data_IF_765359808081
#
_entry.id   IF_765359808081
#
_cell.length_a   1.000
_cell.length_b   1.000
_cell.length_c   1.000
_cell.angle_alpha   90.00
_cell.angle_beta   90.00
_cell.angle_gamma   90.00
#
_symmetry.space_group_name_H-M   'P 1'
#
loop_
_entity.id
_entity.type
_entity.pdbx_description
1 polymer ?
#
# COMPACT_ATOMS: atom_id res chain seq x y z
N UNK A 1 7.78 12.16 -8.49
CA UNK A 1 8.71 11.62 -9.13
C UNK A 1 9.30 10.22 -8.95
N UNK A 2 9.39 8.83 -9.81
CA UNK A 2 10.36 7.86 -9.18
C UNK A 2 11.14 8.04 -10.66
N UNK A 3 12.74 7.45 -10.38
CA UNK A 3 13.70 7.28 -10.83
C UNK A 3 14.42 6.21 -10.03
N UNK A 4 14.58 5.22 -10.58
CA UNK A 4 14.97 3.64 -9.97
C UNK A 4 16.63 3.88 -10.00
N UNK A 5 17.38 4.24 -11.10
CA UNK A 5 18.31 4.78 -10.87
C UNK A 5 19.02 6.31 -11.31
N UNK A 6 19.25 7.24 -10.50
CA UNK A 6 19.32 8.36 -10.83
C UNK A 6 20.62 8.59 -11.46
N UNK A 7 21.04 9.60 -12.79
CA UNK A 7 22.55 9.06 -13.57
C UNK A 7 22.87 10.29 -12.57
N UNK A 8 24.05 10.48 -12.40
CA UNK A 8 25.31 11.42 -11.64
C UNK A 8 24.54 13.23 -12.20
N UNK A 9 24.68 13.17 -13.67
CA UNK A 9 24.29 13.89 -14.60
C UNK A 9 22.63 14.83 -14.14
N UNK A 10 21.99 14.16 -13.34
CA UNK A 10 20.96 14.06 -12.85
C UNK A 10 20.58 14.41 -11.16
N UNK A 11 21.46 14.75 -10.71
CA UNK A 11 21.62 15.24 -9.32
C UNK A 11 20.95 15.83 -8.84
N UNK A 12 20.57 17.04 -9.66
CA UNK A 12 19.52 18.28 -9.58
C UNK A 12 18.73 17.91 -9.16
N UNK A 13 18.07 16.88 -9.75
CA UNK A 13 16.38 16.21 -9.13
C UNK A 13 16.30 16.22 -7.84
N UNK A 14 17.24 15.38 -6.99
CA UNK A 14 17.33 15.74 -5.56
C UNK A 14 16.39 16.58 -4.99
N UNK A 15 17.22 17.93 -5.12
CA UNK A 15 16.39 19.05 -5.06
C UNK A 15 15.19 19.48 -4.59
N UNK A 16 14.04 18.55 -5.55
CA UNK A 16 12.75 18.85 -5.88
C UNK A 16 11.67 19.01 -4.90
N UNK A 17 11.41 20.05 -5.13
CA UNK A 17 10.06 20.16 -4.18
C UNK A 17 8.93 19.25 -3.87
N UNK A 18 8.69 18.61 -4.95
CA UNK A 18 7.56 17.55 -5.29
C UNK A 18 8.16 16.28 -4.61
N UNK A 19 7.39 15.66 -4.21
CA UNK A 19 7.53 13.96 -3.67
C UNK A 19 7.96 12.93 -4.27
N UNK A 20 9.04 12.51 -3.96
CA UNK A 20 9.92 11.70 -5.14
C UNK A 20 10.75 10.25 -4.35
N UNK A 21 10.71 9.27 -5.16
CA UNK A 21 11.53 8.41 -4.81
C UNK A 21 12.94 8.02 -5.70
N UNK A 22 13.86 8.00 -5.58
CA UNK A 22 15.29 8.26 -6.18
C UNK A 22 16.21 7.07 -5.78
N UNK A 23 16.49 6.38 -6.63
CA UNK A 23 17.75 5.74 -6.24
C UNK A 23 19.09 6.47 -6.63
N UNK A 24 20.02 6.26 -6.05
CA UNK A 24 21.13 6.39 -6.17
C UNK A 24 22.58 5.55 -5.76
N UNK A 25 23.19 5.49 -6.75
CA UNK A 25 24.79 4.87 -6.27
C UNK A 25 25.30 4.92 -5.32
N UNK A 26 25.74 4.47 -4.46
CA UNK A 26 26.88 4.69 -3.46
C UNK A 26 28.04 5.61 -3.88
N UNK A 27 27.98 5.60 -4.99
CA UNK A 27 29.70 6.33 -5.20
C UNK A 27 28.95 7.86 -5.89
N UNK A 28 27.88 8.27 -5.72
CA UNK A 28 27.43 9.61 -5.59
C UNK A 28 27.09 10.28 -4.12
N UNK A 29 26.80 9.29 -3.43
CA UNK A 29 26.32 9.42 -1.96
C UNK A 29 26.53 10.91 -1.13
N UNK A 30 27.64 11.06 -1.38
CA UNK A 30 28.27 12.06 -0.44
C UNK A 30 28.45 13.04 -1.08
N UNK A 31 28.27 13.60 -2.15
CA UNK A 31 27.84 14.71 -2.96
C UNK A 31 26.40 15.02 -2.93
N UNK A 32 25.66 14.21 -2.83
CA UNK A 32 24.58 14.24 -2.38
C UNK A 32 23.62 14.51 -1.02
N UNK A 33 24.58 13.98 -0.31
CA UNK A 33 24.56 14.46 0.81
C UNK A 33 24.67 15.77 1.15
N UNK A 34 25.47 16.41 1.09
CA UNK A 34 26.13 17.35 0.98
C UNK A 34 24.99 18.75 0.27
N UNK A 35 24.61 18.41 -0.43
CA UNK A 35 23.78 19.06 -1.41
C UNK A 35 21.76 19.50 -0.74
N UNK A 36 21.75 18.06 -0.15
CA UNK A 36 20.70 17.95 0.15
C UNK A 36 21.12 17.71 1.77
N UNK A 37 21.98 18.67 2.69
CA UNK A 37 22.00 18.78 4.06
C UNK A 37 20.86 19.39 4.90
N UNK A 38 20.14 20.16 4.13
CA UNK A 38 19.12 21.11 4.87
C UNK A 38 17.78 20.61 4.57
N UNK A 39 17.33 19.98 3.38
CA UNK A 39 16.33 19.07 2.96
C UNK A 39 15.62 18.02 4.15
N UNK A 40 13.93 18.10 4.33
CA UNK A 40 13.88 17.23 4.99
C UNK A 40 13.42 15.55 3.99
N UNK A 41 14.82 14.83 4.59
CA UNK A 41 14.31 13.41 3.76
C UNK A 41 14.64 12.55 4.22
N UNK A 42 13.71 11.51 3.62
CA UNK A 42 14.14 9.81 4.12
C UNK A 42 15.33 9.47 3.51
N UNK A 43 16.36 8.98 3.81
CA UNK A 43 17.60 8.16 3.17
C UNK A 43 17.65 7.29 3.64
N UNK A 44 17.79 6.30 3.05
CA UNK A 44 18.10 4.54 3.47
C UNK A 44 19.42 3.92 2.43
N UNK A 45 20.38 3.54 3.26
CA UNK A 45 21.25 2.68 2.87
C UNK A 45 20.58 1.42 2.75
N UNK A 46 20.56 0.63 1.62
CA UNK A 46 19.94 -0.54 1.45
C UNK A 46 21.05 -1.60 1.51
N UNK A 47 22.34 -1.72 1.34
CA UNK A 47 23.29 -2.38 1.49
C UNK A 47 23.60 -2.78 2.63
N UNK A 48 23.75 -1.92 4.00
CA UNK A 48 23.77 -1.98 5.49
C UNK A 48 22.20 -2.09 5.87
N UNK A 49 21.52 -1.96 4.89
CA UNK A 49 20.17 -1.77 5.59
C UNK A 49 19.72 -1.18 6.97
N UNK A 50 20.38 0.68 6.82
CA UNK A 50 20.00 1.44 7.78
C UNK A 50 19.59 2.52 7.22
N UNK A 51 18.40 2.86 8.05
CA UNK A 51 18.08 4.84 7.89
C UNK A 51 19.12 5.39 8.02
N UNK A 52 19.48 5.94 7.26
CA UNK A 52 20.49 7.34 7.54
C UNK A 52 19.99 8.45 8.05
N UNK A 53 18.88 9.01 7.24
CA UNK A 53 18.49 10.13 7.57
C UNK A 53 16.77 9.86 7.62
N UNK A 54 15.89 10.25 8.87
CA UNK A 54 14.74 10.36 9.16
C UNK A 54 13.68 10.99 9.33
N UNK A 55 12.83 11.34 8.70
CA UNK A 55 11.91 12.13 9.42
C UNK A 55 10.91 12.23 10.71
N UNK A 56 11.27 11.57 11.23
CA UNK A 56 10.65 10.58 12.80
C UNK A 56 9.48 10.39 12.80
N UNK A 57 8.94 10.25 11.78
CA UNK A 57 7.13 10.34 11.68
C UNK A 57 6.89 8.17 11.30
N UNK A 58 8.07 7.81 10.92
CA UNK A 58 8.34 6.32 10.28
C UNK A 58 7.37 5.50 11.12
N UNK A 59 7.36 5.29 12.34
CA UNK A 59 6.93 4.80 13.87
C UNK A 59 5.60 5.16 13.60
N UNK A 60 4.82 6.12 13.31
CA UNK A 60 3.61 6.65 13.47
C UNK A 60 2.63 6.65 12.41
N UNK A 61 2.91 7.10 11.43
CA UNK A 61 2.15 6.80 9.91
C UNK A 61 0.88 6.20 10.04
N UNK A 62 1.29 4.63 10.14
CA UNK A 62 0.60 3.83 10.39
C UNK A 62 -0.13 3.35 11.47
N UNK A 63 -1.85 3.48 11.78
CA UNK A 63 -2.47 3.25 12.82
C UNK A 63 -1.61 1.86 13.56
N UNK A 64 -1.21 1.98 14.48
CA UNK A 64 -0.41 0.65 15.44
C UNK A 64 -0.81 -0.61 15.67
N UNK A 65 -2.31 -1.01 15.20
CA UNK A 65 -2.79 -2.57 15.05
C UNK A 65 -2.50 -2.86 14.00
N UNK A 66 -2.94 -1.89 12.71
CA UNK A 66 -2.38 -2.27 11.52
C UNK A 66 -0.80 -2.52 10.97
N UNK A 67 -0.26 -1.53 11.68
CA UNK A 67 1.24 -1.83 11.46
C UNK A 67 2.17 -2.70 12.32
N UNK A 68 1.48 -3.14 13.35
CA UNK A 68 2.01 -4.90 14.03
C UNK A 68 1.85 -5.84 13.53
N UNK A 69 0.45 -5.77 12.48
CA UNK A 69 -0.14 -6.90 11.53
C UNK A 69 0.75 -7.13 10.41
N UNK A 70 0.88 -5.81 10.08
CA UNK A 70 1.90 -5.99 8.70
C UNK A 70 3.44 -5.99 9.38
N UNK A 71 4.12 -6.12 10.48
CA UNK A 71 5.21 -6.35 10.86
C UNK A 71 5.59 -7.81 10.82
N UNK A 72 4.14 -8.24 11.75
CA UNK A 72 4.16 -10.03 12.03
C UNK A 72 4.25 -10.26 10.89
N UNK A 73 3.22 -10.18 9.46
CA UNK A 73 3.08 -10.65 8.40
C UNK A 73 4.81 -11.17 7.50
N UNK A 74 5.52 -9.45 7.71
CA UNK A 74 6.48 -9.53 7.24
C UNK A 74 7.80 -10.03 8.25
N UNK A 75 7.41 -10.48 9.62
CA UNK A 75 8.46 -11.53 10.10
C UNK A 75 8.32 -12.74 9.86
N UNK A 76 6.80 -12.91 9.56
CA UNK A 76 6.99 -15.05 9.26
C UNK A 76 7.28 -15.13 7.17
N UNK A 77 6.79 -14.01 6.65
CA UNK A 77 7.82 -13.69 5.06
C UNK A 77 8.68 -14.46 5.12
N UNK A 78 9.98 -13.05 6.47
CA UNK A 78 11.39 -13.21 6.33
C UNK A 78 12.04 -14.20 6.89
N UNK A 79 10.97 -15.43 7.82
CA UNK A 79 11.57 -16.25 8.57
C UNK A 79 10.92 -18.29 7.80
N UNK A 80 9.88 -17.75 6.85
CA UNK A 80 9.27 -19.04 6.30
C UNK A 80 10.68 -19.49 5.12
N UNK A 81 11.33 -21.09 4.72
CA UNK A 81 11.35 -21.75 4.44
C UNK A 81 10.45 -22.00 3.27
N UNK A 82 11.26 -20.97 2.06
CA UNK A 82 10.37 -21.63 0.85
C UNK A 82 11.91 -21.36 -0.60
N UNK A 83 11.94 -22.50 -1.06
CA UNK A 83 12.87 -22.61 -2.03
C UNK A 83 13.10 -21.49 -3.26
N UNK A 84 11.41 -20.99 -3.86
CA UNK A 84 11.42 -20.96 -4.84
C UNK A 84 11.10 -19.46 -4.58
N UNK A 85 11.34 -18.50 -3.63
CA UNK A 85 11.37 -17.21 -3.27
C UNK A 85 10.11 -16.64 -3.83
N UNK A 86 8.75 -17.40 -4.40
CA UNK A 86 7.72 -16.72 -4.72
C UNK A 86 6.58 -16.94 -4.27
N UNK A 87 6.55 -17.64 -3.11
CA UNK A 87 5.91 -17.72 -1.68
C UNK A 87 6.10 -16.65 -1.05
N UNK A 88 7.61 -16.56 -0.64
CA UNK A 88 8.03 -15.08 0.23
C UNK A 88 7.17 -13.94 -0.39
N UNK A 89 7.59 -13.80 -2.08
CA UNK A 89 7.08 -12.40 -2.90
C UNK A 89 5.98 -12.64 -2.84
N UNK A 90 4.95 -13.05 -2.70
CA UNK A 90 3.30 -12.96 -2.73
C UNK A 90 2.89 -12.97 -1.14
N UNK A 91 3.67 -13.87 -0.49
CA UNK A 91 3.56 -12.94 1.50
C UNK A 91 3.30 -11.62 1.79
N UNK A 92 4.72 -10.88 1.20
CA UNK A 92 4.91 -9.85 1.37
C UNK A 92 3.93 -8.84 1.17
N UNK A 93 4.01 -9.25 -0.51
CA UNK A 93 2.72 -7.90 -1.48
C UNK A 93 1.43 -8.20 -0.48
N UNK A 94 0.71 -9.92 -0.01
CA UNK A 94 -0.53 -10.01 0.62
C UNK A 94 -0.63 -8.90 1.51
N UNK A 95 0.31 -8.63 2.25
CA UNK A 95 0.32 -8.15 3.36
C UNK A 95 0.48 -6.60 3.44
N UNK A 96 1.05 -5.84 2.45
CA UNK A 96 0.57 -4.76 2.30
C UNK A 96 -0.72 -4.32 1.52
N UNK A 97 -1.41 -5.37 0.67
CA UNK A 97 -2.72 -5.41 -0.30
C UNK A 97 -3.45 -5.11 0.89
N UNK A 98 -4.01 -6.38 1.90
CA UNK A 98 -4.66 -6.64 3.16
C UNK A 98 -4.41 -5.30 3.88
N UNK A 99 -3.46 -4.39 4.33
CA UNK A 99 -3.31 -3.14 4.61
C UNK A 99 -4.20 -2.00 4.16
N UNK A 100 -3.75 -2.07 2.96
CA UNK A 100 -4.93 -1.18 2.11
C UNK A 100 -6.66 -1.61 2.02
N UNK A 101 -6.48 -3.06 1.97
CA UNK A 101 -8.14 -3.61 1.86
C UNK A 101 -8.67 -2.92 3.09
N UNK A 102 -7.99 -3.20 4.43
CA UNK A 102 -8.30 -2.82 5.93
C UNK A 102 -8.89 -1.49 5.91
N UNK A 103 -7.61 -0.81 5.57
CA UNK A 103 -8.08 0.87 5.57
C UNK A 103 -8.70 1.83 4.54
N UNK A 104 -8.98 1.05 3.34
CA UNK A 104 -9.70 2.21 2.44
C UNK A 104 -10.32 1.28 2.05
N UNK A 105 -10.63 0.16 2.02
CA UNK A 105 -11.39 -0.99 1.39
C UNK A 105 -13.33 -0.62 1.11
N UNK A 106 -13.42 0.05 2.33
CA UNK A 106 -14.94 0.81 2.08
C UNK A 106 -15.20 2.16 0.88
N UNK A 107 -14.37 2.35 0.21
CA UNK A 107 -13.82 3.43 -0.89
C UNK A 107 -15.34 3.53 -1.82
N UNK A 108 -15.60 2.32 -2.39
CA UNK A 108 -16.81 2.19 -3.30
C UNK A 108 -17.92 2.35 -3.11
N UNK A 109 -18.39 2.38 -1.59
CA UNK A 109 -19.77 3.38 -0.75
C UNK A 109 -19.60 4.55 -0.93
N UNK A 110 -18.63 5.42 -1.15
CA UNK A 110 -18.71 6.67 -0.97
C UNK A 110 -18.90 7.47 -2.71
N UNK A 111 -18.79 6.62 -3.41
CA UNK A 111 -19.27 7.04 -4.87
C UNK A 111 -20.67 7.51 -5.00
N UNK A 112 -21.50 9.08 -4.70
CA UNK A 112 -22.65 9.33 -5.63
C UNK A 112 -22.90 9.85 -7.09
N UNK A 113 -23.67 9.73 -7.67
CA UNK A 113 -23.74 9.84 -9.17
C UNK A 113 -25.36 11.01 -8.94
N UNK A 114 -24.25 12.41 -9.58
CA UNK A 114 -25.47 13.18 -9.33
C UNK A 114 -25.28 14.04 -10.64
N UNK A 115 -26.49 14.21 -12.07
CA UNK A 115 -26.56 15.00 -12.78
C UNK A 115 -25.43 13.78 -13.92
N UNK A 116 -25.65 12.72 -14.30
CA UNK A 116 -24.78 11.93 -14.97
C UNK A 116 -23.29 11.92 -14.49
N UNK A 117 -22.61 12.56 -13.68
CA UNK A 117 -21.60 12.67 -13.00
C UNK A 117 -21.16 12.26 -11.85
N UNK A 118 -20.07 10.86 -11.90
CA UNK A 118 -19.86 10.31 -10.88
C UNK A 118 -18.75 11.01 -10.01
N UNK A 119 -19.61 11.34 -8.48
CA UNK A 119 -17.85 11.69 -7.65
C UNK A 119 -17.75 11.16 -6.17
N UNK A 120 -16.85 11.18 -5.70
CA UNK A 120 -16.12 10.59 -4.51
C UNK A 120 -16.16 11.43 -3.60
N UNK A 121 -17.33 11.23 -2.52
CA UNK A 121 -17.50 11.61 -1.42
C UNK A 121 -16.48 11.79 -0.08
N UNK A 122 -15.63 12.23 -0.23
CA UNK A 122 -14.29 12.59 0.53
C UNK A 122 -14.93 12.33 2.15
N UNK A 123 -15.53 13.53 2.09
CA UNK A 123 -16.05 13.57 3.49
C UNK A 123 -16.96 12.57 4.40
N UNK A 124 -17.69 11.63 3.56
CA UNK A 124 -18.26 10.81 4.27
C UNK A 124 -17.49 9.30 4.02
N UNK A 125 -16.42 9.26 3.51
CA UNK A 125 -15.36 8.17 3.51
C UNK A 125 -14.41 8.02 4.75
N UNK A 126 -14.24 9.67 5.29
CA UNK A 126 -13.50 9.47 6.37
C UNK A 126 -13.93 9.34 7.56
N UNK A 127 -15.48 10.09 7.65
CA UNK A 127 -16.19 9.80 8.85
C UNK A 127 -16.87 7.72 8.93
N UNK A 128 -16.89 7.70 7.75
CA UNK A 128 -16.78 5.78 7.63
C UNK A 128 -15.70 5.08 8.06
N UNK A 129 -15.08 5.31 8.60
CA UNK A 129 -13.40 4.80 8.63
C UNK A 129 -14.25 4.18 10.03
N UNK A 130 -13.58 2.26 9.53
CA UNK A 130 -13.51 1.59 10.97
C UNK A 130 -13.44 2.22 12.39
N UNK A 131 -12.71 2.99 12.49
CA UNK A 131 -11.31 3.51 13.82
C UNK A 131 -11.39 4.64 13.73
N UNK A 132 -11.15 5.32 14.77
CA UNK A 132 -10.33 7.11 14.85
C UNK A 132 -9.14 6.38 14.20
N UNK A 133 -8.11 5.64 14.44
CA UNK A 133 -7.23 5.67 14.28
C UNK A 133 -6.89 5.44 12.95
N UNK A 134 -7.50 5.11 11.99
CA UNK A 134 -7.61 4.76 10.53
C UNK A 134 -8.36 6.20 10.16
N UNK A 135 -9.07 6.58 10.63
CA UNK A 135 -9.75 7.95 10.03
C UNK A 135 -8.86 9.12 10.13
N UNK A 136 -8.20 8.99 11.26
CA UNK A 136 -6.94 10.15 11.28
C UNK A 136 -5.72 9.83 10.19
N UNK A 137 -5.16 8.33 9.72
CA UNK A 137 -4.29 8.32 8.63
C UNK A 137 -5.05 8.53 7.90
N UNK A 138 -6.17 8.22 7.33
CA UNK A 138 -7.25 8.56 6.14
C UNK A 138 -7.10 10.41 5.61
N UNK A 139 -7.19 11.14 7.32
CA UNK A 139 -7.42 12.51 6.97
C UNK A 139 -5.92 12.74 5.77
N UNK A 140 -4.84 12.44 6.42
CA UNK A 140 -3.79 12.55 5.45
C UNK A 140 -3.16 11.68 4.27
N UNK A 141 -3.83 10.76 4.39
CA UNK A 141 -3.47 10.08 2.98
C UNK A 141 -4.48 10.44 1.76
N UNK A 142 -6.03 10.77 2.08
CA UNK A 142 -6.76 11.30 1.22
C UNK A 142 -6.23 12.91 0.58
N UNK A 143 -5.45 13.12 1.01
CA UNK A 143 -4.44 14.83 0.65
C UNK A 143 -3.65 14.31 -0.54
N UNK A 144 -3.18 12.91 -0.60
CA UNK A 144 -1.82 12.94 -1.06
C UNK A 144 -2.42 12.53 -2.81
N UNK A 145 -1.61 12.87 -3.70
CA UNK A 145 -1.40 12.59 -5.24
C UNK A 145 -1.56 11.21 -5.70
N UNK A 146 -1.50 10.25 -4.62
CA UNK A 146 -1.52 8.70 -4.46
C UNK A 146 -3.20 8.68 -4.55
N UNK A 147 -4.08 9.13 -3.48
CA UNK A 147 -5.46 9.36 -3.54
C UNK A 147 -6.33 9.77 -4.34
N UNK A 148 -5.99 10.59 -4.82
CA UNK A 148 -6.54 11.69 -6.20
C UNK A 148 -6.10 10.41 -7.02
N UNK A 149 -4.97 10.19 -7.72
CA UNK A 149 -4.92 8.99 -8.67
C UNK A 149 -5.81 8.02 -8.68
N UNK A 150 -5.68 7.14 -7.13
CA UNK A 150 -6.88 5.98 -7.16
C UNK A 150 -8.18 6.17 -7.16
N UNK A 151 -8.78 7.86 -6.27
CA UNK A 151 -9.97 8.21 -6.76
C UNK A 151 -10.63 8.49 -8.35
N UNK A 152 -9.79 9.19 -8.89
CA UNK A 152 -10.07 9.30 -10.62
C UNK A 152 -9.92 8.22 -11.49
N UNK A 153 -9.28 7.46 -10.72
CA UNK A 153 -9.33 5.72 -11.81
C UNK A 153 -10.76 5.06 -11.51
N UNK A 154 -10.66 5.15 -10.42
CA UNK A 154 -11.50 4.46 -9.48
C UNK A 154 -13.39 4.89 -10.13
N UNK A 155 -13.38 6.48 -10.45
CA UNK A 155 -14.45 6.93 -10.87
C UNK A 155 -14.11 6.28 -12.53
N UNK A 156 -13.37 6.50 -13.46
CA UNK A 156 -13.30 5.75 -14.50
C UNK A 156 -13.41 4.63 -14.46
N UNK A 157 -12.70 3.58 -13.73
CA UNK A 157 -13.83 2.24 -13.62
C UNK A 157 -14.87 1.64 -13.65
N UNK A 158 -15.52 2.57 -12.67
CA UNK A 158 -16.85 2.41 -12.63
C UNK A 158 -17.79 3.06 -13.79
N UNK A 159 -17.28 4.51 -14.38
CA UNK A 159 -17.96 4.70 -15.65
C UNK A 159 -17.68 3.84 -16.86
N UNK A 160 -16.93 3.32 -16.67
CA UNK A 160 -16.38 2.29 -17.91
C UNK A 160 -17.22 0.83 -17.41
N UNK A 161 -17.33 0.24 -16.43
CA UNK A 161 -18.19 -0.78 -16.25
C UNK A 161 -19.46 -0.51 -16.67
N UNK A 162 -20.49 0.22 -16.13
CA UNK A 162 -21.81 0.90 -16.57
C UNK A 162 -21.38 1.07 -18.46
N UNK A 163 -21.02 1.98 -19.12
CA UNK A 163 -20.87 2.02 -20.42
C UNK A 163 -20.87 0.16 -21.39
N UNK A 164 -19.94 -0.46 -20.70
CA UNK A 164 -19.43 -1.74 -21.35
C UNK A 164 -20.25 -2.95 -20.66
N UNK A 165 -21.59 -2.86 -19.80
CA UNK A 165 -22.50 -3.22 -19.20
C UNK A 165 -21.77 -4.72 -18.06
N UNK A 166 -20.21 -4.44 -18.21
CA UNK A 166 -19.31 -5.81 -17.24
C UNK A 166 -19.08 -5.46 -16.14
N UNK A 167 -19.12 -6.62 -14.99
CA UNK A 167 -18.45 -6.88 -13.47
C UNK A 167 -17.17 -7.26 -13.77
N UNK A 168 -16.43 -6.73 -14.76
CA UNK A 168 -14.71 -6.88 -14.46
C UNK A 168 -14.34 -6.02 -13.01
N UNK A 169 -13.83 -6.82 -12.52
CA UNK A 169 -13.44 -6.37 -11.19
C UNK A 169 -11.57 -6.11 -10.94
N UNK A 170 -11.02 -5.34 -10.28
CA UNK A 170 -9.52 -5.34 -10.71
C UNK A 170 -9.01 -6.08 -9.49
N UNK A 171 -7.35 -6.40 -9.36
CA UNK A 171 -6.97 -6.90 -8.06
C UNK A 171 -7.72 -6.78 -6.97
N UNK A 172 -7.70 -5.44 -6.70
CA UNK A 172 -7.38 -4.47 -5.18
C UNK A 172 -9.36 -4.73 -5.04
N UNK A 173 -10.47 -4.79 -6.05
CA UNK A 173 -11.31 -4.97 -5.92
C UNK A 173 -11.75 -5.64 -5.42
N UNK A 174 -11.21 -7.40 -5.97
CA UNK A 174 -11.60 -8.79 -5.45
C UNK A 174 -11.35 -9.07 -4.25
N UNK A 175 -10.02 -8.28 -3.78
CA UNK A 175 -9.52 -8.63 -2.51
C UNK A 175 -10.89 -8.06 -1.49
N UNK A 176 -10.95 -6.62 -1.90
CA UNK A 176 -12.43 -5.98 -1.16
C UNK A 176 -13.21 -6.51 -0.95
N UNK A 177 -13.91 -7.58 -2.01
CA UNK A 177 -15.04 -8.23 -2.24
C UNK A 177 -14.36 -9.95 -0.83
N UNK A 178 -13.52 -10.60 -0.71
CA UNK A 178 -13.25 -11.27 -0.01
C UNK A 178 -13.34 -11.27 0.95
N UNK A 179 -12.81 -9.98 1.60
CA UNK A 179 -12.64 -9.09 2.89
C UNK A 179 -14.22 -9.19 3.72
N UNK A 180 -14.56 -8.58 2.52
CA UNK A 180 -15.74 -7.88 3.13
C UNK A 180 -16.66 -9.40 3.38
N UNK A 181 -16.92 -10.16 2.34
CA UNK A 181 -17.07 -11.50 2.66
C UNK A 181 -16.67 -12.64 4.13
N UNK A 182 -15.36 -12.06 4.32
CA UNK A 182 -14.90 -12.54 5.35
C UNK A 182 -15.03 -12.43 6.89
N UNK A 183 -15.46 -11.01 6.96
CA UNK A 183 -16.06 -10.51 8.17
C UNK A 183 -17.65 -10.68 8.21
N UNK A 184 -18.38 -10.90 7.13
CA UNK A 184 -19.58 -11.28 7.38
C UNK A 184 -20.03 -12.81 7.86
N UNK A 185 -18.96 -13.38 7.73
CA UNK A 185 -19.24 -14.86 8.24
C UNK A 185 -18.09 -14.72 9.25
N UNK A 186 -17.17 -14.84 9.41
CA UNK A 186 -16.24 -14.81 10.85
C UNK A 186 -16.15 -14.06 11.61
N UNK A 187 -16.56 -12.36 11.47
CA UNK A 187 -16.38 -11.16 12.04
C UNK A 187 -14.83 -11.58 12.86
N UNK A 188 -13.84 -11.71 12.12
CA UNK A 188 -12.66 -11.59 12.27
C UNK A 188 -11.52 -10.94 12.04
N UNK A 189 -10.73 -10.24 12.88
CA UNK A 189 -9.64 -9.32 12.69
C UNK A 189 -8.38 -9.68 12.01
N UNK A 190 -7.72 -8.79 11.23
CA UNK A 190 -6.47 -9.22 10.37
C UNK A 190 -5.47 -10.16 10.80
N UNK A 191 -5.16 -10.51 12.19
CA UNK A 191 -4.55 -10.90 12.62
C UNK A 191 -4.37 -12.40 12.55
N UNK A 192 -5.32 -13.19 12.23
CA UNK A 192 -6.02 -14.44 11.95
C UNK A 192 -5.80 -14.80 10.55
N UNK A 193 -6.27 -13.32 9.54
CA UNK A 193 -5.75 -13.81 7.53
C UNK A 193 -4.80 -14.04 7.87
N UNK A 194 -3.64 -13.53 8.78
CA UNK A 194 -2.08 -13.89 7.97
C UNK A 194 -2.17 -15.26 7.95
N UNK A 195 -2.73 -15.48 9.43
CA UNK A 195 -2.31 -17.38 9.90
C UNK A 195 -3.40 -17.76 9.14
N UNK A 196 -4.16 -17.64 8.48
CA UNK A 196 -5.49 -18.49 7.32
C UNK A 196 -4.62 -17.87 5.78
N UNK A 197 -4.74 -17.26 5.53
CA UNK A 197 -3.41 -17.31 4.14
C UNK A 197 -2.37 -18.04 4.43
N UNK A 198 -1.60 -18.12 5.64
CA UNK A 198 -0.06 -18.78 5.45
C UNK A 198 -0.53 -19.79 5.07
N UNK A 199 -1.71 -20.22 5.91
CA UNK A 199 -2.39 -21.90 5.81
C UNK A 199 -2.49 -22.52 4.69
N UNK A 200 -3.28 -21.54 4.20
CA UNK A 200 -4.46 -21.85 2.84
C UNK A 200 -3.33 -21.58 1.69
N UNK A 201 -2.12 -20.38 1.41
CA UNK A 201 -1.52 -21.04 0.40
C UNK A 201 -0.05 -21.87 0.47
N UNK A 202 -0.26 -22.33 1.98
CA UNK A 202 0.44 -23.63 1.92
C UNK A 202 -0.02 -24.80 1.14
N UNK A 203 -1.14 -24.70 1.56
CA UNK A 203 -2.24 -25.67 0.95
C UNK A 203 -2.26 -26.08 -0.26
N UNK A 204 -2.61 -24.55 -1.11
CA UNK A 204 -2.69 -24.38 -2.41
C UNK A 204 -1.65 -25.09 -2.95
N UNK A 205 0.03 -24.90 -3.03
CA UNK A 205 0.95 -24.90 -3.54
C UNK A 205 1.67 -26.70 -3.27
N UNK A 206 1.09 -27.14 -2.06
CA UNK A 206 1.20 -28.66 -1.84
C UNK A 206 0.23 -29.36 -2.76
N UNK A 207 -1.21 -28.78 -3.13
CA UNK A 207 -1.78 -29.55 -4.61
C UNK A 207 -1.04 -29.03 -5.92
N UNK A 208 -0.74 -28.08 -6.14
CA UNK A 208 0.38 -27.79 -7.25
C UNK A 208 1.64 -28.49 -7.75
N UNK A 209 2.22 -28.45 -6.56
CA UNK A 209 3.36 -29.59 -6.88
C UNK A 209 2.97 -31.21 -6.65
N UNK A 210 1.98 -31.55 -6.15
CA UNK A 210 1.77 -32.60 -6.47
C UNK A 210 1.16 -33.26 -8.15
N UNK A 211 0.82 -32.21 -8.94
CA UNK A 211 0.33 -32.63 -10.18
C UNK A 211 1.71 -32.15 -11.18
#
# INVERSE_FOLDING_TARGET
MFIPVLPSCLTVHCCSELPYILGLSSLHYNSVLELLAEHELLIIDIDKGIIVKSYNDEDTILPRKIQRAVMNALSLAKNMTDPTEMLRDIMISEAFVHMFVEMVGHYENHFVEQNDNLTFQKEAFLKNAFSYSVQSFLQWFSETQMFDGFSNESIWRINYRKICQTNLRTFFEKRVDEYKWELSHDGEKFSRFIEKTVRNFGEMIIHKLKK
#
